data_IF_044760461959
#
_entry.id   IF_044760461959
#
_cell.length_a   1.000
_cell.length_b   1.000
_cell.length_c   1.000
_cell.angle_alpha   90.00
_cell.angle_beta   90.00
_cell.angle_gamma   90.00
#
_symmetry.space_group_name_H-M   'P 1'
#
loop_
_entity.id
_entity.type
_entity.pdbx_description
1 polymer ?
#
# COMPACT_ATOMS: atom_id res chain seq x y z
N UNK A 1 1.03 6.94 9.52
CA UNK A 1 0.60 5.52 8.49
C UNK A 1 0.82 5.15 7.04
N UNK A 2 0.59 3.74 6.66
CA UNK A 2 1.25 3.78 5.25
C UNK A 2 -0.53 3.73 4.76
N UNK A 3 -1.10 4.69 3.74
CA UNK A 3 -2.21 4.81 3.63
C UNK A 3 -2.51 4.14 1.87
N UNK A 4 -1.61 3.18 1.61
CA UNK A 4 -1.47 2.73 0.42
C UNK A 4 -2.76 1.28 -0.29
N UNK A 5 -3.65 1.04 0.79
CA UNK A 5 -4.36 -0.40 0.47
C UNK A 5 -5.16 0.13 -0.93
N UNK A 6 -5.36 1.17 -1.12
CA UNK A 6 -6.08 1.02 -2.78
C UNK A 6 -4.93 1.72 -3.63
N UNK A 7 -4.14 1.98 -3.14
CA UNK A 7 -2.71 2.51 -4.47
C UNK A 7 -2.78 0.78 -5.37
N UNK A 8 -2.39 1.41 -6.58
CA UNK A 8 -2.29 -0.01 -7.67
C UNK A 8 -1.17 -0.61 -7.29
N UNK A 9 -0.04 -0.39 -6.31
CA UNK A 9 1.16 -1.74 -5.67
C UNK A 9 0.05 -2.46 -4.90
N UNK A 10 -0.78 -2.23 -4.30
CA UNK A 10 -1.56 -2.99 -3.47
C UNK A 10 -2.61 -3.79 -4.10
N UNK A 11 -3.88 -2.63 -4.57
CA UNK A 11 -4.86 -3.37 -5.77
C UNK A 11 -3.86 -4.62 -6.22
N UNK A 12 -2.99 -4.26 -6.98
CA UNK A 12 -2.38 -5.42 -8.20
C UNK A 12 -2.43 -6.74 -7.57
N UNK A 13 -1.84 -6.65 -6.07
CA UNK A 13 -1.36 -7.77 -5.35
C UNK A 13 -2.73 -8.83 -5.00
N UNK A 14 -3.58 -7.89 -4.91
CA UNK A 14 -4.82 -8.47 -4.67
C UNK A 14 -5.46 -9.18 -5.97
N UNK A 15 -4.97 -8.62 -7.29
CA UNK A 15 -6.13 -8.88 -8.23
C UNK A 15 -5.04 -10.54 -8.74
N UNK A 16 -3.74 -10.24 -8.65
CA UNK A 16 -2.80 -11.26 -9.22
C UNK A 16 -3.48 -12.89 -8.38
N UNK A 17 -3.31 -12.37 -6.96
CA UNK A 17 -3.82 -13.39 -5.78
C UNK A 17 -5.16 -13.91 -6.53
N UNK A 18 -6.38 -13.15 -6.57
CA UNK A 18 -7.86 -13.70 -7.43
C UNK A 18 -7.58 -14.56 -8.58
N UNK A 19 -6.78 -13.51 -9.88
CA UNK A 19 -6.62 -14.19 -11.19
C UNK A 19 -5.71 -15.82 -11.32
N UNK A 20 -5.27 -15.90 -9.70
CA UNK A 20 -4.30 -17.50 -9.70
C UNK A 20 -5.16 -18.10 -8.82
N UNK A 21 -6.24 -17.82 -8.68
CA UNK A 21 -7.11 -19.12 -7.53
C UNK A 21 -6.53 -18.62 -6.02
N UNK A 22 -5.49 -17.95 -5.49
CA UNK A 22 -5.42 -17.90 -4.45
C UNK A 22 -5.62 -17.04 -3.35
N UNK A 23 -5.82 -17.20 -2.11
CA UNK A 23 -6.61 -16.21 -1.28
C UNK A 23 -6.09 -14.57 -0.89
N UNK A 24 -6.62 -13.61 -1.04
CA UNK A 24 -6.45 -12.56 -0.60
C UNK A 24 -5.40 -13.08 0.96
N UNK A 25 -4.59 -12.46 0.74
CA UNK A 25 -3.57 -12.61 2.02
C UNK A 25 -2.91 -10.80 2.55
N UNK A 26 -3.47 -10.08 1.73
CA UNK A 26 -3.42 -8.86 2.25
C UNK A 26 -3.07 -8.11 3.60
N UNK A 27 -3.20 -7.35 3.85
CA UNK A 27 -3.72 -6.37 5.09
C UNK A 27 -5.18 -5.77 5.33
N UNK A 28 -5.92 -5.81 6.37
CA UNK A 28 -7.19 -5.46 6.23
C UNK A 28 -6.96 -3.70 6.18
N UNK A 29 -7.80 -2.76 5.45
CA UNK A 29 -8.11 -1.49 5.35
C UNK A 29 -8.15 -0.59 6.23
N UNK A 30 -7.11 0.35 7.05
CA UNK A 30 -7.19 1.11 7.99
C UNK A 30 -8.22 1.68 7.82
N UNK A 31 -8.83 2.31 9.25
CA UNK A 31 -10.51 3.55 9.16
C UNK A 31 -9.82 4.80 8.52
N UNK A 32 -11.44 5.08 7.80
CA UNK A 32 -10.58 6.35 7.23
C UNK A 32 -10.38 7.42 7.71
N UNK A 33 -10.08 8.45 7.41
CA UNK A 33 -9.56 9.96 7.63
C UNK A 33 -10.65 10.22 8.90
N UNK A 34 -11.94 10.42 8.27
CA UNK A 34 -13.33 10.61 9.47
C UNK A 34 -13.34 9.90 10.82
N UNK A 35 -13.44 8.29 10.15
CA UNK A 35 -13.28 7.17 11.39
C UNK A 35 -12.58 7.65 12.57
N UNK A 36 -11.16 7.98 12.07
CA UNK A 36 -10.24 8.01 13.23
C UNK A 36 -10.41 9.20 14.00
N UNK A 37 -11.03 10.53 12.97
CA UNK A 37 -11.58 11.57 13.85
C UNK A 37 -12.77 11.61 14.59
N UNK A 38 -13.50 10.59 14.59
CA UNK A 38 -14.98 10.88 14.92
C UNK A 38 -14.21 9.73 16.52
N UNK A 39 -13.57 8.64 16.43
CA UNK A 39 -13.07 7.92 17.38
C UNK A 39 -12.56 8.93 18.69
N UNK A 40 -11.41 9.66 18.06
CA UNK A 40 -10.81 10.37 18.81
C UNK A 40 -11.18 11.46 19.85
N UNK A 41 -12.15 11.89 18.87
CA UNK A 41 -12.59 13.47 19.30
C UNK A 41 -13.64 12.74 20.22
N UNK A 42 -14.65 11.75 20.10
CA UNK A 42 -15.70 11.21 20.94
C UNK A 42 -14.53 10.61 22.24
N UNK A 43 -13.19 10.46 22.57
CA UNK A 43 -12.39 10.61 23.81
C UNK A 43 -12.05 11.29 24.21
N UNK A 44 -12.33 13.04 23.91
CA UNK A 44 -12.11 13.90 24.59
C UNK A 44 -10.83 14.56 23.74
N UNK A 45 -10.44 14.09 22.72
CA UNK A 45 -9.60 14.81 21.99
C UNK A 45 -9.15 16.37 20.82
N UNK A 46 -8.81 17.24 20.93
CA UNK A 46 -8.22 17.78 19.83
C UNK A 46 -7.38 16.72 18.69
N UNK A 47 -7.47 17.03 17.31
CA UNK A 47 -6.99 16.15 16.17
C UNK A 47 -6.86 16.94 15.33
N UNK A 48 -5.58 17.01 14.81
CA UNK A 48 -5.50 17.28 13.78
C UNK A 48 -4.64 15.79 12.71
N UNK A 49 -5.47 16.26 11.68
CA UNK A 49 -5.45 14.85 10.61
C UNK A 49 -5.25 15.27 9.22
N UNK A 50 -4.33 14.81 8.68
CA UNK A 50 -3.42 14.79 7.02
C UNK A 50 -2.92 14.32 6.40
N UNK A 51 -3.26 13.89 5.31
CA UNK A 51 -2.90 12.99 4.30
C UNK A 51 -1.35 13.50 3.49
N UNK A 52 -0.63 12.75 3.32
CA UNK A 52 0.64 13.63 2.49
C UNK A 52 0.93 12.03 1.66
N UNK A 53 0.81 12.43 0.16
CA UNK A 53 1.31 11.60 -0.83
C UNK A 53 2.74 11.42 -1.23
N UNK A 54 4.01 10.86 -1.03
CA UNK A 54 5.39 10.57 -1.39
C UNK A 54 5.00 10.12 -2.91
N UNK A 55 6.21 10.69 -3.63
CA UNK A 55 6.80 9.93 -5.07
C UNK A 55 8.14 9.46 -4.56
N UNK A 56 7.97 8.16 -4.74
CA UNK A 56 9.63 7.56 -4.69
C UNK A 56 10.09 7.16 -6.09
N UNK A 57 11.21 7.96 -6.48
CA UNK A 57 11.35 7.12 -7.34
C UNK A 57 12.17 6.53 -7.69
N UNK A 58 12.12 5.29 -8.35
CA UNK A 58 13.00 3.94 -8.07
C UNK A 58 13.29 3.77 -9.70
N UNK A 59 14.43 2.66 -9.94
CA UNK A 59 15.01 2.78 -11.42
C UNK A 59 14.08 2.07 -12.32
N UNK A 60 13.19 0.88 -12.16
CA UNK A 60 12.60 0.21 -12.75
C UNK A 60 10.92 -0.33 -11.77
N UNK A 61 9.91 -0.99 -12.77
CA UNK A 61 8.92 -1.90 -12.27
C UNK A 61 9.23 -3.18 -11.26
N UNK A 62 10.32 -3.82 -11.76
CA UNK A 62 11.54 -4.69 -10.45
C UNK A 62 11.69 -4.33 -9.23
N UNK A 63 12.09 -2.83 -9.30
CA UNK A 63 12.33 -2.25 -7.91
C UNK A 63 11.32 -1.68 -7.31
N UNK A 64 10.12 -1.99 -7.59
CA UNK A 64 8.93 -1.89 -6.53
C UNK A 64 8.70 -2.96 -6.23
N UNK A 65 8.80 -3.84 -6.96
CA UNK A 65 8.34 -5.27 -6.50
C UNK A 65 9.80 -5.68 -5.05
N UNK A 66 10.84 -5.40 -5.38
CA UNK A 66 12.33 -5.54 -4.41
C UNK A 66 11.84 -4.77 -3.31
N UNK A 67 11.35 -3.30 -3.56
CA UNK A 67 10.70 -2.33 -2.23
C UNK A 67 9.54 -3.07 -1.66
N UNK A 68 8.81 -3.59 -1.78
CA UNK A 68 7.26 -4.68 -1.14
C UNK A 68 7.50 -5.59 -1.17
N UNK A 69 8.61 -6.65 -1.52
CA UNK A 69 8.66 -7.80 -0.81
C UNK A 69 9.06 -8.12 0.49
N UNK A 70 9.27 -6.99 1.40
CA UNK A 70 9.67 -7.32 2.63
C UNK A 70 8.44 -6.73 3.80
N UNK A 71 7.33 -6.22 3.02
CA UNK A 71 6.56 -5.42 3.52
C UNK A 71 4.74 -6.07 2.68
N UNK A 72 4.21 -5.58 2.09
CA UNK A 72 3.16 -5.93 1.03
C UNK A 72 2.87 -7.62 0.57
N UNK A 73 3.81 -7.77 -0.06
CA UNK A 73 3.80 -8.84 -1.02
C UNK A 73 4.34 -10.20 -0.03
N UNK A 74 4.72 -10.21 1.20
CA UNK A 74 5.43 -11.09 1.84
C UNK A 74 4.23 -12.05 2.13
N UNK A 75 3.06 -11.56 2.56
CA UNK A 75 1.82 -12.43 2.77
C UNK A 75 1.68 -13.18 1.59
N UNK A 76 1.39 -12.65 0.64
CA UNK A 76 0.99 -13.31 -1.00
C UNK A 76 2.11 -14.50 -1.31
N UNK A 77 3.42 -13.79 -1.01
CA UNK A 77 4.21 -15.06 -1.69
C UNK A 77 4.83 -16.65 -0.66
N UNK A 78 4.34 -16.34 0.54
CA UNK A 78 4.85 -17.00 1.49
C UNK A 78 4.21 -18.32 1.43
N UNK A 79 3.40 -18.88 1.06
CA UNK A 79 2.14 -20.14 0.99
C UNK A 79 2.99 -20.28 -0.42
N UNK A 80 3.53 -19.88 -1.24
CA UNK A 80 3.51 -20.19 -2.75
C UNK A 80 4.59 -21.07 -2.90
N UNK A 81 4.70 -22.38 -4.01
CA UNK A 81 5.75 -23.09 -4.31
C UNK A 81 6.63 -22.12 -5.09
N UNK A 82 7.54 -22.18 -5.87
CA UNK A 82 8.14 -21.38 -6.19
C UNK A 82 7.78 -21.17 -7.78
N UNK A 83 6.90 -22.29 -8.70
CA UNK A 83 6.54 -22.25 -10.06
C UNK A 83 5.32 -20.86 -9.63
N UNK A 84 4.65 -21.42 -8.48
CA UNK A 84 3.33 -20.30 -8.24
C UNK A 84 3.94 -18.91 -7.90
N UNK A 85 5.16 -18.56 -7.51
CA UNK A 85 5.74 -17.50 -6.92
C UNK A 85 6.21 -17.28 -8.23
N UNK A 86 6.90 -17.48 -9.20
CA UNK A 86 7.65 -17.20 -10.15
C UNK A 86 6.39 -16.36 -10.85
N UNK A 87 5.17 -17.17 -11.02
CA UNK A 87 4.04 -17.17 -12.17
C UNK A 87 3.52 -15.79 -11.49
N UNK A 88 2.97 -15.69 -10.46
CA UNK A 88 2.56 -14.68 -9.51
C UNK A 88 3.17 -13.24 -9.73
N UNK A 89 4.57 -13.20 -9.90
CA UNK A 89 5.54 -11.96 -9.78
C UNK A 89 5.84 -11.85 -11.10
N UNK A 90 5.84 -12.28 -12.20
CA UNK A 90 5.74 -12.13 -13.56
C UNK A 90 4.40 -11.36 -14.00
N UNK A 91 3.08 -12.15 -13.56
CA UNK A 91 1.70 -11.21 -13.52
C UNK A 91 2.04 -9.85 -12.81
N UNK A 92 2.45 -10.04 -11.86
CA UNK A 92 2.13 -8.74 -11.03
C UNK A 92 3.61 -7.66 -11.90
N UNK A 93 4.27 -8.01 -12.17
CA UNK A 93 5.46 -7.10 -13.18
C UNK A 93 4.46 -6.71 -14.09
N UNK A 94 4.02 -7.44 -15.20
CA UNK A 94 3.09 -7.03 -16.05
C UNK A 94 1.95 -5.95 -15.68
N UNK A 95 1.19 -6.04 -14.46
CA UNK A 95 0.50 -5.05 -14.69
C UNK A 95 0.90 -3.70 -14.29
N UNK A 96 2.29 -3.69 -12.85
CA UNK A 96 2.93 -2.95 -12.57
C UNK A 96 3.54 -1.79 -13.78
N UNK A 97 3.71 -2.61 -15.11
CA UNK A 97 4.50 -1.77 -15.97
C UNK A 97 2.80 -0.72 -16.89
N UNK A 98 1.93 -1.48 -16.99
CA UNK A 98 0.59 -1.05 -17.50
C UNK A 98 0.50 -0.05 -16.67
N UNK A 99 0.28 0.18 -15.19
CA UNK A 99 -0.39 1.04 -14.10
C UNK A 99 1.14 2.25 -13.87
N UNK A 100 2.26 2.30 -13.81
CA UNK A 100 3.46 2.96 -13.18
C UNK A 100 4.13 3.00 -14.49
N UNK A 101 3.65 4.36 -15.41
CA UNK A 101 4.30 4.63 -16.66
C UNK A 101 5.99 5.06 -16.16
N UNK A 102 7.08 5.01 -17.26
CA UNK A 102 8.04 5.48 -17.50
C UNK A 102 7.91 7.00 -17.18
N UNK A 103 8.75 7.27 -16.63
CA UNK A 103 9.25 8.94 -16.64
C UNK A 103 9.95 9.44 -18.07
N UNK A 104 10.24 10.80 -18.14
CA UNK A 104 11.39 10.87 -19.54
C UNK A 104 12.21 10.68 -19.12
N UNK A 105 13.15 10.04 -17.81
CA UNK A 105 14.67 9.88 -17.48
C UNK A 105 14.62 8.54 -17.25
N UNK A 106 13.20 7.64 -18.11
CA UNK A 106 13.20 5.98 -17.36
C UNK A 106 12.96 5.58 -16.44
N UNK A 107 12.63 6.29 -15.16
CA UNK A 107 12.59 6.00 -14.07
C UNK A 107 10.90 5.90 -13.77
N UNK A 108 10.68 5.60 -12.60
CA UNK A 108 9.19 5.18 -11.84
C UNK A 108 9.10 5.54 -11.04
N UNK A 109 7.70 6.07 -10.46
CA UNK A 109 7.62 6.98 -9.85
C UNK A 109 6.20 5.81 -8.82
N UNK A 110 6.36 5.43 -7.54
CA UNK A 110 5.31 4.72 -6.83
C UNK A 110 5.54 5.73 -5.79
N UNK A 111 3.76 5.93 -5.33
CA UNK A 111 3.30 6.64 -4.66
C UNK A 111 3.14 6.12 -3.57
N UNK A 112 3.29 6.65 -2.40
CA UNK A 112 3.31 5.98 -0.45
C UNK A 112 2.89 7.35 0.01
N UNK A 113 1.20 6.92 -0.69
CA UNK A 113 0.14 7.84 0.38
C UNK A 113 0.63 7.45 2.37
N UNK A 114 0.42 9.02 2.60
CA UNK A 114 0.45 8.24 4.49
C UNK A 114 -0.68 9.09 5.02
N UNK A 115 -1.17 8.82 6.00
CA UNK A 115 -2.06 9.18 6.99
C UNK A 115 -1.60 9.55 8.33
N UNK A 116 -1.67 10.98 8.54
CA UNK A 116 -0.88 11.58 9.81
C UNK A 116 -2.03 11.88 10.78
N UNK A 117 -1.58 11.55 11.81
CA UNK A 117 -2.68 12.09 13.18
C UNK A 117 -2.24 12.59 14.37
N UNK A 118 -2.36 13.67 14.63
CA UNK A 118 -2.05 14.04 15.76
C UNK A 118 -3.29 14.44 16.99
N UNK A 119 -3.09 13.86 18.24
CA UNK A 119 -4.28 13.98 18.98
C UNK A 119 -3.87 14.30 20.14
N UNK A 120 -4.68 15.26 20.79
CA UNK A 120 -4.56 15.99 22.09
C UNK A 120 -5.40 15.98 23.45
N UNK A 121 -5.51 15.46 24.37
CA UNK A 121 -6.30 15.13 25.09
C UNK A 121 -6.81 16.46 25.52
N UNK A 122 -7.96 17.04 25.80
CA UNK A 122 -7.71 18.08 26.65
C UNK A 122 -8.02 18.12 28.07
N UNK A 123 -7.05 18.86 28.96
CA UNK A 123 -7.21 18.60 30.38
C UNK A 123 -8.85 19.00 31.28
N UNK A 124 -9.37 18.38 31.94
CA UNK A 124 -10.39 17.95 32.30
C UNK A 124 -10.61 19.82 33.19
N UNK A 125 -11.21 20.34 32.59
CA UNK A 125 -11.60 21.75 33.46
C UNK A 125 -12.22 21.61 34.71
#
# INVERSE_FOLDING_TARGET
>A
MPDNWQEPSHTLMRQVAQELGHPDSGRHPLPTAWQYYDILTACGCEVDIWRTTYYHQLDSHQAIIDWLQSTGLRPYLLRLDDSQRDAFLNRYLTLLQEHYPLQCNGKVLLLFPRLFIVARRRAAG
#
